data_IF_627944250353
#
_entry.id   IF_627944250353
#
_cell.length_a   1.000
_cell.length_b   1.000
_cell.length_c   1.000
_cell.angle_alpha   90.00
_cell.angle_beta   90.00
_cell.angle_gamma   90.00
#
_symmetry.space_group_name_H-M   'P 1'
#
loop_
_entity.id
_entity.type
_entity.pdbx_description
1 polymer ?
#
# COMPACT_ATOMS: atom_id res chain seq x y z
N UNK A 1 -4.06 12.23 29.06
CA UNK A 1 -4.43 11.65 28.17
C UNK A 1 -2.95 10.96 27.22
N UNK A 2 -3.34 10.07 26.84
CA UNK A 2 -1.99 9.30 25.74
C UNK A 2 -2.14 10.10 24.26
N UNK A 3 -1.13 10.67 23.77
CA UNK A 3 -0.87 11.10 22.90
C UNK A 3 -1.45 10.49 21.63
N UNK A 4 -1.23 9.63 21.26
CA UNK A 4 -2.06 8.57 20.65
C UNK A 4 -4.13 9.02 20.32
N UNK A 5 -4.44 9.02 21.80
CA UNK A 5 -6.19 9.21 22.35
C UNK A 5 -6.32 10.28 21.83
N UNK A 6 -5.24 11.64 21.95
CA UNK A 6 -5.21 12.99 21.43
C UNK A 6 -5.26 12.98 19.85
N UNK A 7 -4.67 12.08 19.19
CA UNK A 7 -4.49 12.34 17.70
C UNK A 7 -5.99 11.23 17.18
N UNK A 8 -5.94 10.91 17.46
CA UNK A 8 -7.73 10.32 17.43
C UNK A 8 -8.65 10.62 17.68
N UNK A 9 -8.93 12.07 18.27
CA UNK A 9 -9.58 13.35 18.20
C UNK A 9 -9.90 14.00 17.11
N UNK A 10 -8.46 13.90 16.42
CA UNK A 10 -8.57 14.57 14.77
C UNK A 10 -9.18 13.62 13.73
N UNK A 11 -9.80 12.10 14.14
CA UNK A 11 -10.19 11.18 13.55
C UNK A 11 -11.68 11.93 12.55
N UNK A 12 -12.61 12.61 12.84
CA UNK A 12 -13.26 13.43 12.22
C UNK A 12 -14.40 12.25 11.27
N UNK A 13 -15.07 12.47 10.04
CA UNK A 13 -15.51 11.14 9.33
C UNK A 13 -14.30 10.93 8.35
N UNK A 14 -14.32 9.11 8.78
CA UNK A 14 -13.43 8.54 7.60
C UNK A 14 -12.09 8.02 8.16
N UNK A 15 -11.88 8.36 9.44
CA UNK A 15 -10.55 8.07 9.55
C UNK A 15 -9.28 9.35 8.98
N UNK A 16 -9.66 10.32 8.98
CA UNK A 16 -9.06 11.11 8.55
C UNK A 16 -7.79 11.76 8.95
N UNK A 17 -7.53 11.40 10.25
CA UNK A 17 -6.22 11.50 11.11
C UNK A 17 -4.97 10.84 10.54
N UNK A 18 -5.13 9.93 9.90
CA UNK A 18 -3.80 8.96 9.11
C UNK A 18 -3.52 9.28 8.07
N UNK A 19 -4.60 10.29 7.13
CA UNK A 19 -5.11 11.00 6.10
C UNK A 19 -3.86 12.12 5.93
N UNK A 20 -4.20 13.13 7.35
CA UNK A 20 -3.58 14.05 7.82
C UNK A 20 -1.90 13.39 7.81
N UNK A 21 -1.63 12.43 8.89
CA UNK A 21 -0.59 11.76 8.52
C UNK A 21 0.32 11.50 7.13
N UNK A 22 -0.47 11.03 6.13
CA UNK A 22 -0.07 11.40 4.54
C UNK A 22 0.29 12.16 4.14
N UNK A 23 -0.49 13.11 4.20
CA UNK A 23 -0.13 14.52 3.75
C UNK A 23 0.58 15.58 4.10
N UNK A 24 1.11 15.36 5.57
CA UNK A 24 2.26 16.34 6.09
C UNK A 24 3.51 15.40 5.39
N UNK A 25 3.51 13.95 4.99
CA UNK A 25 4.72 13.67 4.75
C UNK A 25 5.20 14.05 3.12
N UNK A 26 4.10 14.00 2.28
CA UNK A 26 4.03 14.69 1.16
C UNK A 26 3.54 16.02 0.49
N UNK A 27 4.13 16.83 0.97
CA UNK A 27 3.83 18.14 0.89
C UNK A 27 3.24 18.24 -0.86
N UNK A 28 2.30 19.50 -0.85
CA UNK A 28 1.32 19.47 -1.85
C UNK A 28 1.00 18.38 -2.72
N UNK A 29 0.77 16.72 -1.77
CA UNK A 29 0.53 15.83 -2.39
C UNK A 29 0.42 15.22 -3.70
N UNK A 30 2.03 15.35 -4.18
CA UNK A 30 2.33 15.26 -6.03
C UNK A 30 2.69 13.96 -6.28
N UNK A 31 2.98 13.06 -4.89
CA UNK A 31 3.82 11.80 -5.37
C UNK A 31 3.21 10.41 -4.64
N UNK A 32 1.80 10.75 -3.78
CA UNK A 32 1.26 10.18 -2.94
C UNK A 32 -0.11 9.55 -2.55
N UNK A 33 -0.69 9.25 -4.19
CA UNK A 33 -2.17 8.80 -4.42
C UNK A 33 -2.24 7.53 -4.37
N UNK A 34 -2.57 6.62 -2.84
CA UNK A 34 -2.91 5.35 -2.53
C UNK A 34 -3.77 4.60 -3.79
N UNK A 35 -5.01 5.74 -4.51
CA UNK A 35 -5.77 5.25 -5.51
C UNK A 35 -6.62 6.94 -6.08
N UNK A 36 -6.62 6.30 -7.52
CA UNK A 36 -7.07 8.18 -8.51
C UNK A 36 -9.32 8.03 -7.56
N UNK A 37 -9.29 9.06 -7.15
CA UNK A 37 -10.68 8.79 -6.45
C UNK A 37 -11.35 10.09 -6.70
N UNK A 38 -12.46 10.41 -6.79
CA UNK A 38 -13.47 12.01 -6.69
C UNK A 38 -12.54 12.78 -5.91
N UNK A 39 -11.44 12.57 -4.84
CA UNK A 39 -10.87 13.67 -3.70
C UNK A 39 -9.39 14.06 -4.47
N UNK A 40 -9.22 12.96 -5.74
CA UNK A 40 -8.42 13.86 -6.34
C UNK A 40 -8.38 14.79 -7.14
N UNK A 41 -9.13 15.33 -7.11
CA UNK A 41 -9.29 16.47 -8.00
C UNK A 41 -10.03 17.92 -7.09
N UNK A 42 -9.95 17.43 -5.97
CA UNK A 42 -10.18 18.41 -4.70
C UNK A 42 -9.36 18.67 -4.54
N UNK A 43 -8.82 20.18 -4.20
CA UNK A 43 -7.43 20.94 -3.59
C UNK A 43 -6.37 20.44 -2.68
N UNK A 44 -4.96 20.88 -3.03
CA UNK A 44 -3.92 19.85 -2.56
C UNK A 44 -4.13 21.37 -1.23
N UNK A 45 -4.33 20.70 -0.34
CA UNK A 45 -3.91 21.85 1.00
C UNK A 45 -2.34 20.78 1.67
N UNK A 46 -1.54 21.79 1.72
CA UNK A 46 -0.15 21.59 2.22
C UNK A 46 -0.38 21.51 3.74
N UNK A 47 -0.18 20.26 4.67
CA UNK A 47 -0.57 20.07 5.68
C UNK A 47 1.16 20.00 6.48
N UNK A 48 0.96 20.77 7.92
CA UNK A 48 2.10 20.99 8.42
C UNK A 48 1.60 20.63 10.03
N UNK A 49 2.16 19.19 10.59
CA UNK A 49 2.06 18.77 11.82
C UNK A 49 2.78 18.20 12.46
N UNK A 50 3.27 18.36 13.37
CA UNK A 50 4.63 17.68 14.56
C UNK A 50 3.54 16.96 15.41
N UNK A 51 3.84 15.63 15.49
CA UNK A 51 3.33 14.55 16.30
C UNK A 51 4.08 13.38 17.33
N UNK A 52 4.32 13.50 18.24
CA UNK A 52 4.98 12.52 18.57
C UNK A 52 4.03 12.23 19.99
N UNK A 53 4.59 10.22 20.23
CA UNK A 53 3.82 9.96 20.99
C UNK A 53 4.35 8.73 21.98
N UNK A 54 4.03 8.22 22.31
CA UNK A 54 4.61 7.31 23.82
C UNK A 54 3.81 6.25 23.99
N UNK A 55 3.97 4.97 24.18
CA UNK A 55 3.25 3.99 23.64
C UNK A 55 3.50 2.63 23.98
N UNK A 56 2.97 2.01 24.67
CA UNK A 56 3.73 0.18 24.71
C UNK A 56 3.47 -0.56 23.35
N UNK A 57 4.30 -1.09 22.81
CA UNK A 57 4.18 -1.98 21.67
C UNK A 57 2.47 -2.51 21.03
N UNK A 58 2.15 -3.05 22.01
CA UNK A 58 0.99 -3.82 22.16
C UNK A 58 -0.40 -2.68 21.31
N UNK A 59 -0.37 -1.66 22.29
CA UNK A 59 -1.40 -0.46 21.83
C UNK A 59 -0.69 0.05 20.62
N UNK A 60 0.51 0.70 20.20
CA UNK A 60 0.31 0.80 19.21
C UNK A 60 0.18 -0.46 18.09
N UNK A 61 0.41 -1.39 17.60
CA UNK A 61 -0.13 -2.84 17.13
C UNK A 61 -1.15 -2.47 16.93
N UNK A 62 -1.99 -2.13 18.08
CA UNK A 62 -3.64 -2.09 18.04
C UNK A 62 -4.52 -1.04 17.00
N UNK A 63 -3.79 0.33 17.44
CA UNK A 63 -3.87 1.20 16.87
C UNK A 63 -3.77 1.70 15.51
N UNK A 64 -2.63 1.02 14.72
CA UNK A 64 -2.33 1.36 13.36
C UNK A 64 -2.87 -0.12 12.74
N UNK A 65 -3.40 -1.36 13.53
CA UNK A 65 -3.76 -2.37 12.97
C UNK A 65 -4.44 -2.60 11.36
N UNK A 66 -5.58 -1.24 11.80
CA UNK A 66 -6.34 -1.30 10.49
C UNK A 66 -5.95 -0.33 8.74
N UNK A 67 -4.52 -0.01 9.42
CA UNK A 67 -3.88 0.91 8.30
C UNK A 67 -2.31 0.32 7.83
N UNK A 68 -2.53 -0.69 8.35
CA UNK A 68 -1.27 -1.71 7.96
C UNK A 68 -0.43 -1.44 6.80
N UNK A 69 -1.17 -2.02 5.46
CA UNK A 69 -1.36 -1.73 4.25
C UNK A 69 -1.09 -0.17 3.43
N UNK A 70 -1.85 0.61 4.07
CA UNK A 70 -2.74 1.69 3.43
C UNK A 70 -1.34 3.02 3.59
N UNK A 71 -0.17 2.86 3.95
CA UNK A 71 0.77 3.64 3.96
C UNK A 71 0.86 4.94 5.42
N UNK A 72 0.06 4.64 6.01
CA UNK A 72 0.61 5.79 7.60
C UNK A 72 1.38 5.29 8.06
N UNK A 73 1.02 4.10 8.09
CA UNK A 73 2.79 3.56 9.45
C UNK A 73 3.75 3.02 8.52
N UNK A 74 4.04 3.52 7.09
CA UNK A 74 5.64 3.70 6.60
C UNK A 74 5.96 5.41 6.41
N UNK A 75 5.22 6.06 6.78
CA UNK A 75 5.66 7.21 6.73
C UNK A 75 5.35 7.84 8.44
N UNK A 76 5.47 7.26 9.27
CA UNK A 76 6.35 7.68 10.69
C UNK A 76 7.39 7.04 11.25
N UNK A 77 8.47 7.97 11.95
CA UNK A 77 9.09 6.93 12.52
C UNK A 77 8.98 6.51 13.68
N UNK A 78 9.36 5.21 13.62
CA UNK A 78 9.20 4.45 15.12
C UNK A 78 10.31 4.34 15.66
N UNK A 79 10.99 4.14 17.39
CA UNK A 79 11.35 3.97 17.78
C UNK A 79 11.21 2.98 19.60
N UNK A 80 11.78 2.95 19.76
CA UNK A 80 11.59 2.21 20.93
C UNK A 80 13.05 2.08 22.31
N UNK A 81 12.70 1.75 23.65
CA UNK A 81 13.65 1.65 24.62
C UNK A 81 13.75 0.02 24.30
N UNK A 82 14.91 -0.27 24.24
CA UNK A 82 15.28 -1.83 24.04
C UNK A 82 14.73 -2.49 25.65
N UNK A 83 14.12 -3.68 25.83
CA UNK A 83 14.03 -4.06 27.28
C UNK A 83 15.55 -4.14 27.32
N UNK A 84 15.21 -4.19 29.29
CA UNK A 84 16.89 -4.26 29.63
C UNK A 84 16.78 -5.55 30.34
N UNK A 85 17.98 -5.89 30.55
CA UNK A 85 17.95 -7.19 31.47
C UNK A 85 17.55 -7.60 32.91
N UNK A 86 16.99 -8.67 32.85
CA UNK A 86 16.56 -8.88 34.35
C UNK A 86 17.78 -8.36 35.29
N UNK A 87 17.82 -7.25 36.34
CA UNK A 87 18.97 -7.42 37.22
C UNK A 87 19.69 -6.10 36.65
N UNK A 88 19.35 -5.49 35.38
CA UNK A 88 20.18 -3.65 34.71
C UNK A 88 19.77 -2.76 36.29
N UNK A 89 20.45 -2.01 36.47
CA UNK A 89 20.40 -0.79 37.10
C UNK A 89 19.29 0.35 36.51
N UNK A 90 18.19 0.55 37.36
CA UNK A 90 17.39 1.70 36.92
C UNK A 90 18.06 2.69 36.43
N UNK A 91 17.84 3.23 35.00
CA UNK A 91 18.57 4.18 34.52
C UNK A 91 18.06 5.54 35.33
N UNK A 92 19.38 6.24 35.79
CA UNK A 92 18.94 7.78 36.40
C UNK A 92 18.30 8.82 35.15
N UNK A 93 17.45 9.43 35.59
CA UNK A 93 16.53 9.98 34.21
C UNK A 93 17.73 11.56 35.06
N UNK A 94 18.47 12.30 33.96
CA UNK A 94 18.94 13.47 34.20
C UNK A 94 17.99 14.73 34.04
N UNK A 95 18.54 15.90 34.98
CA UNK A 95 18.25 16.81 33.81
C UNK A 95 19.15 17.64 33.20
N UNK A 96 18.77 18.42 32.00
CA UNK A 96 19.47 18.46 31.61
C UNK A 96 20.28 20.28 31.98
N UNK A 97 21.34 20.30 32.55
CA UNK A 97 21.90 21.76 32.49
C UNK A 97 22.07 22.32 31.71
N UNK A 98 22.27 23.76 32.64
CA UNK A 98 22.87 25.09 32.02
C UNK A 98 23.46 24.73 30.51
N UNK A 99 24.79 24.28 30.95
CA UNK A 99 26.13 23.72 30.03
C UNK A 99 25.18 23.47 28.92
N UNK A 100 24.75 22.16 29.11
CA UNK A 100 24.30 21.63 27.72
C UNK A 100 23.11 22.22 27.10
N UNK A 101 22.25 23.24 27.28
CA UNK A 101 21.68 24.21 26.91
C UNK A 101 21.92 25.17 26.06
N UNK A 102 23.22 25.35 26.88
CA UNK A 102 24.08 26.79 25.87
C UNK A 102 24.66 25.96 24.77
N UNK A 103 25.09 24.81 25.01
CA UNK A 103 25.94 23.94 23.94
C UNK A 103 25.32 23.68 22.91
N UNK A 104 23.53 23.42 22.88
CA UNK A 104 22.56 22.99 22.51
C UNK A 104 21.79 24.44 21.64
N UNK A 105 22.20 25.42 22.02
CA UNK A 105 21.92 27.16 21.29
C UNK A 105 22.03 27.21 19.98
N UNK A 106 23.12 26.97 19.88
CA UNK A 106 23.85 28.06 18.30
C UNK A 106 23.37 26.85 17.24
N UNK A 107 22.67 25.80 17.22
CA UNK A 107 22.15 24.50 16.51
C UNK A 107 20.75 24.70 16.64
N UNK A 108 20.05 25.27 17.71
CA UNK A 108 18.87 25.38 17.60
C UNK A 108 18.34 27.13 16.49
N UNK A 109 19.18 27.80 17.47
CA UNK A 109 19.44 29.27 16.38
C UNK A 109 19.74 29.41 14.59
N UNK A 110 20.55 28.31 14.44
CA UNK A 110 20.86 28.29 13.15
C UNK A 110 19.48 27.62 11.96
N UNK A 111 18.79 26.92 12.93
CA UNK A 111 17.50 26.76 12.78
C UNK A 111 16.32 27.42 12.73
N UNK A 112 16.41 28.11 13.47
CA UNK A 112 15.43 29.29 13.66
C UNK A 112 15.54 30.32 12.66
N UNK A 113 16.60 30.86 12.18
CA UNK A 113 17.18 31.79 11.34
C UNK A 113 17.31 31.07 9.82
N UNK A 114 17.34 29.59 9.52
CA UNK A 114 17.15 29.17 8.10
C UNK A 114 16.06 29.65 7.62
N UNK A 115 15.81 29.96 6.63
CA UNK A 115 15.12 30.51 5.32
C UNK A 115 15.34 30.43 4.04
N UNK A 116 14.35 30.06 2.65
CA UNK A 116 14.41 29.77 1.75
C UNK A 116 14.65 28.00 1.56
N UNK A 117 15.29 28.00 -0.14
CA UNK A 117 15.57 26.56 -0.43
C UNK A 117 17.26 26.43 0.35
N UNK A 118 17.14 25.01 0.97
CA UNK A 118 18.41 24.92 1.11
C UNK A 118 18.68 23.31 0.63
N UNK A 119 19.86 23.92 -0.36
CA UNK A 119 20.54 22.11 -0.76
C UNK A 119 21.40 21.57 -0.04
N UNK A 120 21.51 20.54 0.35
CA UNK A 120 22.42 19.30 0.61
C UNK A 120 22.69 18.31 0.29
N UNK A 121 24.04 18.57 -1.08
CA UNK A 121 23.98 17.26 -1.83
C UNK A 121 24.61 16.12 -0.99
N UNK A 122 25.18 16.18 0.50
CA UNK A 122 25.99 15.13 0.96
C UNK A 122 24.47 14.17 1.50
N UNK A 123 23.30 14.93 1.85
CA UNK A 123 22.02 13.99 2.15
C UNK A 123 21.85 13.35 1.15
N UNK A 124 21.58 14.07 0.09
CA UNK A 124 21.02 13.61 -0.98
C UNK A 124 21.85 11.84 -1.39
N UNK A 125 23.41 12.26 -1.92
CA UNK A 125 24.26 10.80 -1.96
C UNK A 125 24.21 10.06 -1.31
N UNK A 126 24.21 10.16 0.27
CA UNK A 126 23.77 9.25 1.68
C UNK A 126 22.10 8.70 1.26
N UNK A 127 21.42 9.63 0.93
CA UNK A 127 19.96 8.72 0.70
C UNK A 127 19.97 7.91 -0.75
N UNK A 128 21.18 7.98 -1.61
CA UNK A 128 20.87 6.97 -2.81
C UNK A 128 21.92 6.09 -2.36
N UNK A 129 22.74 5.86 -1.84
CA UNK A 129 23.36 4.96 -1.31
C UNK A 129 22.70 4.39 -0.62
N UNK A 130 21.89 4.75 0.49
CA UNK A 130 20.94 3.74 1.66
C UNK A 130 20.14 3.18 0.74
N UNK A 131 19.30 3.72 -0.38
CA UNK A 131 18.37 2.88 -1.27
C UNK A 131 18.76 2.03 -1.97
N UNK A 132 20.18 2.53 -2.33
CA UNK A 132 20.54 1.01 -3.26
C UNK A 132 21.30 -0.29 -2.22
N UNK A 133 21.45 -0.28 -1.14
CA UNK A 133 21.87 -0.85 0.20
C UNK A 133 20.38 -1.62 -0.06
N UNK A 134 19.89 -0.88 0.60
CA UNK A 134 18.14 -1.51 0.90
C UNK A 134 17.56 -2.27 -0.21
N UNK A 135 17.52 -1.91 -1.51
CA UNK A 135 17.42 -2.45 -2.71
C UNK A 135 17.93 -3.86 -2.99
N UNK A 136 19.63 -4.09 -2.56
CA UNK A 136 20.13 -5.07 -2.25
C UNK A 136 19.95 -5.93 -1.36
N UNK A 137 19.73 -5.56 -0.19
CA UNK A 137 19.37 -6.52 1.12
C UNK A 137 18.04 -7.12 0.71
N UNK A 138 16.85 -6.45 0.03
CA UNK A 138 15.65 -6.92 -0.16
C UNK A 138 15.74 -7.87 -1.26
N UNK A 139 16.64 -7.83 -1.98
CA UNK A 139 16.60 -8.36 -3.14
C UNK A 139 17.38 -10.08 -2.68
N UNK A 140 18.18 -9.63 -1.84
CA UNK A 140 18.90 -11.08 -1.03
C UNK A 140 17.92 -11.86 -0.35
N UNK A 141 17.09 -10.83 0.65
CA UNK A 141 16.43 -11.68 1.65
C UNK A 141 14.98 -11.92 0.97
N UNK A 142 14.44 -11.46 -0.31
CA UNK A 142 12.99 -11.77 -0.45
C UNK A 142 12.05 -11.30 0.30
N UNK A 143 12.49 -10.02 1.24
CA UNK A 143 11.42 -9.75 1.89
C UNK A 143 10.83 -8.44 1.21
N UNK A 144 9.59 -8.51 1.04
CA UNK A 144 8.88 -7.56 0.44
C UNK A 144 8.55 -6.23 1.41
N UNK A 145 8.42 -6.60 2.34
CA UNK A 145 7.48 -5.98 3.38
C UNK A 145 8.98 -5.00 4.19
N UNK A 146 10.16 -5.54 4.05
CA UNK A 146 11.46 -5.25 4.34
C UNK A 146 10.94 -3.97 3.10
N UNK A 147 11.27 -4.67 1.68
CA UNK A 147 11.70 -3.47 0.85
C UNK A 147 10.40 -2.49 0.96
N UNK A 148 9.61 -2.53 1.32
CA UNK A 148 7.79 -1.19 0.96
C UNK A 148 8.18 -0.38 2.06
N UNK A 149 8.96 -1.00 3.45
CA UNK A 149 9.62 -0.11 4.45
C UNK A 149 10.51 0.98 4.14
N UNK A 150 11.38 0.59 3.54
CA UNK A 150 12.62 0.88 3.01
C UNK A 150 12.61 2.09 2.16
N UNK A 151 11.48 1.85 1.33
CA UNK A 151 11.22 3.98 0.76
C UNK A 151 11.45 4.69 1.63
N UNK A 152 9.78 4.48 2.44
CA UNK A 152 9.97 5.86 2.99
C UNK A 152 10.86 5.81 4.29
N UNK A 153 11.33 4.84 4.74
CA UNK A 153 12.37 5.18 5.73
C UNK A 153 13.76 6.03 5.28
N UNK A 154 13.87 5.84 4.19
CA UNK A 154 14.90 6.44 3.19
C UNK A 154 14.64 7.62 2.81
N UNK A 155 13.82 7.98 2.75
CA UNK A 155 12.67 9.71 2.96
C UNK A 155 13.14 10.06 4.51
N UNK A 156 12.56 9.36 5.09
CA UNK A 156 13.10 10.00 6.57
C UNK A 156 14.41 9.93 6.69
N UNK A 157 15.15 9.49 6.39
CA UNK A 157 16.59 9.20 6.96
C UNK A 157 16.87 10.49 6.25
N UNK A 158 16.75 11.21 4.57
CA UNK A 158 17.12 12.06 3.97
C UNK A 158 16.75 13.46 4.62
N UNK A 159 15.59 13.30 5.37
CA UNK A 159 14.73 14.77 6.20
C UNK A 159 15.86 14.89 7.24
N UNK A 160 15.72 13.97 7.95
CA UNK A 160 16.49 14.07 9.38
C UNK A 160 18.11 14.44 8.68
N UNK A 161 18.40 14.18 7.73
CA UNK A 161 19.91 14.16 7.35
C UNK A 161 19.93 15.68 6.94
N UNK A 162 18.73 16.25 6.50
CA UNK A 162 18.82 18.04 5.99
C UNK A 162 18.44 18.21 7.24
N UNK A 163 17.61 17.91 8.51
CA UNK A 163 17.60 19.05 9.43
C UNK A 163 19.19 18.90 10.42
N UNK A 164 19.81 18.02 10.19
CA UNK A 164 21.13 17.62 10.81
C UNK A 164 22.17 19.13 10.41
N UNK A 165 22.08 19.43 9.05
CA UNK A 165 22.73 20.00 8.37
C UNK A 165 22.38 21.00 8.69
N UNK A 166 21.37 21.91 8.61
CA UNK A 166 20.84 23.11 8.75
C UNK A 166 21.73 23.57 10.31
N UNK A 167 20.85 22.32 11.00
CA UNK A 167 21.34 22.73 12.27
C UNK A 167 22.62 23.18 12.67
N UNK A 168 23.36 22.11 11.93
CA UNK A 168 24.91 22.10 12.19
C UNK A 168 25.88 23.33 11.57
N UNK A 169 24.85 24.15 10.99
CA UNK A 169 25.13 25.59 10.25
C UNK A 169 25.82 25.25 8.69
N UNK A 170 24.93 24.74 7.89
CA UNK A 170 25.52 23.94 6.60
C UNK A 170 26.58 23.62 6.49
N UNK A 171 26.78 22.60 7.46
CA UNK A 171 28.42 21.97 7.06
C UNK A 171 27.89 20.27 7.53
N UNK A 172 28.48 19.41 6.36
CA UNK A 172 28.16 17.95 6.75
C UNK A 172 29.26 17.33 7.65
N UNK A 173 29.00 16.77 8.04
CA UNK A 173 30.42 15.93 9.50
C UNK A 173 30.21 14.65 9.14
N UNK A 174 31.30 13.51 9.23
CA UNK A 174 31.28 12.25 9.46
C UNK A 174 30.36 11.40 10.02
N UNK A 175 29.69 11.93 11.25
CA UNK A 175 29.23 11.59 12.20
C UNK A 175 27.46 11.44 11.76
N UNK A 176 27.42 12.70 11.45
CA UNK A 176 26.18 12.51 10.36
C UNK A 176 25.80 11.23 9.56
N UNK A 177 26.88 10.95 8.76
CA UNK A 177 26.39 9.70 8.24
C UNK A 177 26.07 8.68 8.47
N UNK A 178 26.86 8.43 9.55
CA UNK A 178 26.95 6.69 10.60
C UNK A 178 25.48 7.48 11.41
N UNK A 179 25.17 8.48 12.29
CA UNK A 179 24.03 8.65 12.73
C UNK A 179 22.73 8.21 11.71
N UNK A 180 22.59 8.95 10.63
CA UNK A 180 21.15 8.65 9.70
C UNK A 180 21.32 7.05 9.17
N UNK A 181 22.21 7.16 9.16
CA UNK A 181 22.00 4.98 8.29
C UNK A 181 21.86 4.30 9.89
N UNK A 182 22.35 4.75 10.97
CA UNK A 182 21.78 3.57 11.88
C UNK A 182 20.41 4.11 12.26
N UNK A 183 20.05 5.73 11.89
CA UNK A 183 18.48 5.81 12.35
C UNK A 183 17.72 5.00 11.60
N UNK A 184 18.27 5.00 10.28
CA UNK A 184 17.20 4.28 9.07
C UNK A 184 17.45 3.01 9.75
N UNK A 185 18.53 2.02 10.25
CA UNK A 185 18.16 0.76 10.15
C UNK A 185 17.17 0.68 11.36
N UNK A 186 17.32 1.65 12.06
CA UNK A 186 16.96 1.02 13.86
C UNK A 186 15.13 1.60 13.32
N UNK A 187 14.70 2.51 12.67
CA UNK A 187 13.22 2.64 12.12
C UNK A 187 13.15 1.29 11.24
N UNK A 188 13.31 1.18 10.49
CA UNK A 188 13.27 -0.31 9.48
C UNK A 188 13.01 -1.33 10.48
N UNK A 189 14.35 -1.65 11.59
CA UNK A 189 13.86 -2.91 12.61
C UNK A 189 12.59 -2.64 13.34
N UNK A 190 12.81 -1.23 13.79
CA UNK A 190 11.23 -1.34 14.55
C UNK A 190 10.18 -1.83 13.74
N UNK A 191 9.85 -1.06 12.74
CA UNK A 191 8.50 -1.53 11.74
C UNK A 191 8.52 -2.65 11.22
N UNK A 192 9.51 -3.92 11.35
CA UNK A 192 10.04 -5.16 11.01
C UNK A 192 9.43 -5.64 12.53
N UNK A 193 10.20 -5.12 13.62
CA UNK A 193 9.25 -5.80 14.54
C UNK A 193 8.21 -5.84 15.42
N UNK A 194 7.92 -4.50 15.22
CA UNK A 194 6.00 -4.50 15.52
C UNK A 194 5.35 -4.78 14.64
N UNK A 195 5.67 -4.88 13.55
CA UNK A 195 4.14 -4.86 12.55
C UNK A 195 4.74 -6.00 11.16
N UNK A 196 5.88 -6.02 11.05
CA UNK A 196 6.13 -7.57 9.99
C UNK A 196 5.00 -8.73 9.94
N UNK A 197 5.19 -9.39 11.17
CA UNK A 197 4.06 -10.11 11.06
C UNK A 197 2.84 -10.56 11.00
N UNK A 198 2.27 -8.94 11.21
CA UNK A 198 0.73 -8.45 11.22
C UNK A 198 0.67 -8.21 9.43
N UNK A 199 1.38 -7.42 8.93
CA UNK A 199 1.32 -7.44 7.56
C UNK A 199 1.62 -8.43 6.85
N UNK A 200 2.31 -9.66 7.12
CA UNK A 200 2.72 -10.97 6.84
C UNK A 200 1.28 -11.37 6.93
N UNK A 201 0.72 -11.92 8.31
CA UNK A 201 -0.98 -12.38 8.24
C UNK A 201 -2.02 -11.76 7.38
N UNK A 202 -1.85 -10.34 7.03
CA UNK A 202 -2.67 -9.40 6.37
C UNK A 202 -2.61 -9.84 4.86
N UNK A 203 -1.64 -10.19 4.38
CA UNK A 203 -0.90 -9.90 2.89
C UNK A 203 -1.78 -11.19 2.75
N UNK A 204 -1.48 -12.79 3.39
CA UNK A 204 -1.60 -13.77 3.04
C UNK A 204 -3.44 -14.35 3.54
N UNK A 205 -3.87 -13.39 3.80
CA UNK A 205 -5.57 -13.49 4.18
C UNK A 205 -5.73 -12.83 2.86
N UNK A 206 -5.57 -12.07 2.62
CA UNK A 206 -5.74 -11.18 0.88
C UNK A 206 -5.34 -11.78 -0.07
N UNK A 207 -4.56 -12.92 -0.21
CA UNK A 207 -4.23 -13.57 -0.59
C UNK A 207 -4.83 -15.33 -0.99
N UNK A 208 -6.25 -15.03 -0.04
CA UNK A 208 -7.07 -16.30 -0.24
C UNK A 208 -8.68 -15.49 -0.70
N UNK A 209 -8.35 -14.10 -1.35
CA UNK A 209 -9.13 -13.69 -2.39
C UNK A 209 -8.74 -14.51 -3.55
N UNK A 210 -9.95 -14.31 -4.43
CA UNK A 210 -9.95 -15.22 -5.85
C UNK A 210 -8.65 -14.93 -6.64
N UNK A 211 -7.93 -15.59 -6.61
CA UNK A 211 -6.41 -15.12 -7.63
C UNK A 211 -7.33 -15.15 -8.83
N UNK A 212 -8.79 -15.70 -9.40
CA UNK A 212 -9.31 -16.04 -10.62
C UNK A 212 -10.02 -14.32 -10.65
N UNK A 213 -9.63 -13.65 -11.36
CA UNK A 213 -10.23 -12.55 -12.15
C UNK A 213 -11.46 -12.84 -12.92
N UNK A 214 -12.71 -12.34 -13.11
CA UNK A 214 -13.52 -12.41 -13.96
C UNK A 214 -13.07 -13.51 -14.99
N UNK A 215 -13.39 -14.48 -15.34
CA UNK A 215 -13.46 -15.31 -16.80
C UNK A 215 -14.44 -15.17 -17.40
N UNK A 216 -14.24 -15.38 -19.26
CA UNK A 216 -15.18 -15.01 -19.84
C UNK A 216 -15.66 -16.69 -19.92
N UNK A 217 -16.61 -16.90 -19.96
CA UNK A 217 -17.07 -18.31 -19.85
C UNK A 217 -17.06 -18.83 -20.86
N UNK A 218 -17.43 -17.89 -22.29
CA UNK A 218 -17.69 -18.14 -23.79
C UNK A 218 -16.14 -17.96 -24.75
N UNK A 219 -15.64 -17.66 -23.88
CA UNK A 219 -14.21 -18.30 -24.46
C UNK A 219 -13.64 -19.61 -24.01
N UNK A 220 -13.83 -19.81 -23.10
CA UNK A 220 -13.79 -21.47 -22.38
C UNK A 220 -14.42 -22.73 -23.41
N UNK A 221 -16.37 -22.23 -24.05
CA UNK A 221 -16.64 -23.23 -25.00
C UNK A 221 -15.98 -23.08 -26.14
N UNK A 222 -16.08 -24.17 -27.02
CA UNK A 222 -15.77 -24.38 -28.58
C UNK A 222 -17.03 -23.75 -29.04
N UNK A 223 -16.21 -23.11 -30.56
CA UNK A 223 -17.06 -22.36 -31.04
C UNK A 223 -18.31 -22.43 -32.02
N UNK A 224 -18.69 -23.91 -31.32
CA UNK A 224 -20.26 -24.36 -31.46
C UNK A 224 -20.11 -25.34 -30.53
N UNK A 225 -21.45 -24.84 -29.60
CA UNK A 225 -21.46 -25.15 -28.07
C UNK A 225 -22.61 -25.49 -27.90
N UNK A 226 -23.57 -26.52 -26.65
CA UNK A 226 -24.52 -26.84 -26.40
C UNK A 226 -25.04 -26.53 -25.24
N UNK A 227 -25.86 -26.19 -24.81
CA UNK A 227 -26.41 -25.62 -23.33
C UNK A 227 -26.37 -27.16 -22.37
N UNK A 228 -25.89 -27.74 -22.64
CA UNK A 228 -25.06 -28.97 -21.11
C UNK A 228 -23.74 -28.34 -21.22
N UNK A 229 -23.12 -28.25 -22.13
CA UNK A 229 -21.47 -27.94 -22.22
C UNK A 229 -21.35 -27.03 -21.89
N UNK A 230 -22.41 -25.71 -21.56
CA UNK A 230 -22.31 -24.50 -20.79
C UNK A 230 -22.30 -24.71 -19.50
N UNK A 231 -23.59 -25.72 -19.68
CA UNK A 231 -24.27 -26.24 -17.92
C UNK A 231 -22.63 -26.43 -17.11
N UNK A 232 -21.75 -27.72 -17.64
CA UNK A 232 -20.92 -27.78 -17.34
C UNK A 232 -19.44 -26.89 -16.91
N UNK A 233 -19.28 -26.23 -17.51
CA UNK A 233 -18.23 -25.34 -17.53
C UNK A 233 -19.22 -23.97 -16.62
N UNK A 234 -20.35 -23.75 -16.06
CA UNK A 234 -21.16 -22.87 -15.09
C UNK A 234 -20.61 -23.70 -13.83
N UNK A 235 -21.13 -25.18 -13.83
CA UNK A 235 -20.90 -25.70 -12.89
C UNK A 235 -19.28 -25.61 -12.31
N UNK A 236 -18.14 -26.14 -12.89
CA UNK A 236 -17.01 -25.85 -12.85
C UNK A 236 -16.65 -25.11 -11.93
N UNK A 237 -17.21 -23.51 -12.37
CA UNK A 237 -16.82 -22.49 -12.01
C UNK A 237 -17.72 -22.15 -11.12
N UNK A 238 -18.43 -23.19 -10.19
CA UNK A 238 -18.82 -22.61 -8.86
C UNK A 238 -20.65 -22.24 -9.08
N UNK A 239 -20.86 -21.85 -10.58
CA UNK A 239 -22.13 -21.43 -10.95
C UNK A 239 -23.75 -22.20 -11.15
N UNK A 240 -24.91 -21.74 -11.01
CA UNK A 240 -25.72 -22.87 -10.82
C UNK A 240 -26.12 -22.76 -12.45
N UNK A 241 -26.59 -24.01 -12.76
CA UNK A 241 -27.06 -24.18 -14.04
C UNK A 241 -28.72 -24.16 -14.53
N UNK A 242 -29.55 -23.43 -13.57
CA UNK A 242 -30.44 -22.90 -13.42
C UNK A 242 -30.81 -21.54 -14.37
N UNK A 243 -29.35 -21.25 -14.28
CA UNK A 243 -28.72 -19.71 -14.69
C UNK A 243 -28.64 -19.81 -16.28
N UNK A 244 -27.99 -20.53 -17.12
CA UNK A 244 -27.64 -21.31 -18.28
C UNK A 244 -28.71 -20.67 -19.38
N UNK A 245 -29.92 -20.49 -19.27
CA UNK A 245 -30.53 -20.32 -19.95
C UNK A 245 -30.90 -18.57 -20.14
N UNK A 246 -30.90 -18.17 -18.81
CA UNK A 246 -30.78 -16.53 -18.82
C UNK A 246 -29.12 -15.96 -19.86
N UNK A 247 -28.25 -16.88 -19.37
CA UNK A 247 -27.06 -16.54 -20.17
C UNK A 247 -27.12 -16.41 -22.01
N UNK A 248 -27.53 -17.29 -22.13
CA UNK A 248 -27.86 -18.09 -23.74
C UNK A 248 -28.52 -16.89 -24.20
N UNK A 249 -29.97 -16.34 -23.57
CA UNK A 249 -30.78 -15.77 -24.04
C UNK A 249 -29.87 -14.18 -24.34
N UNK A 250 -28.87 -13.37 -23.07
CA UNK A 250 -28.43 -12.80 -23.33
C UNK A 250 -27.35 -12.27 -24.27
N UNK A 251 -26.58 -13.71 -24.16
CA UNK A 251 -25.19 -13.58 -25.07
C UNK A 251 -26.27 -13.37 -26.60
N UNK A 252 -27.33 -14.10 -26.79
CA UNK A 252 -28.12 -14.12 -28.10
C UNK A 252 -28.44 -12.85 -28.91
N UNK A 253 -29.32 -11.97 -27.47
CA UNK A 253 -29.47 -10.65 -27.67
C UNK A 253 -28.57 -9.42 -28.11
N UNK A 254 -27.18 -9.86 -27.24
CA UNK A 254 -26.18 -9.13 -27.35
C UNK A 254 -25.43 -9.36 -28.86
N UNK A 255 -25.52 -10.52 -29.40
CA UNK A 255 -25.00 -10.71 -30.45
C UNK A 255 -23.46 -11.38 -30.60
N UNK A 256 -23.55 -11.90 -29.13
CA UNK A 256 -22.38 -12.83 -28.79
C UNK A 256 -22.82 -14.08 -29.56
N UNK A 257 -23.35 -14.94 -29.74
CA UNK A 257 -23.92 -16.39 -29.90
C UNK A 257 -25.26 -16.44 -30.97
N UNK A 258 -24.97 -17.08 -32.15
CA UNK A 258 -26.36 -17.06 -32.52
C UNK A 258 -27.13 -18.55 -32.74
N UNK A 259 -28.29 -19.11 -32.51
CA UNK A 259 -28.99 -20.30 -33.02
C UNK A 259 -28.28 -21.42 -34.22
N UNK A 260 -28.24 -22.37 -33.78
CA UNK A 260 -28.34 -23.53 -35.09
C UNK A 260 -29.70 -24.05 -34.82
N UNK A 261 -30.26 -24.20 -36.26
CA UNK A 261 -31.61 -24.74 -35.55
C UNK A 261 -31.48 -26.02 -36.31
N UNK A 262 -31.92 -27.34 -35.98
CA UNK A 262 -31.87 -28.69 -36.42
C UNK A 262 -32.49 -28.60 -38.44
N UNK A 263 -31.09 -29.32 -38.89
CA UNK A 263 -31.74 -29.46 -40.44
C UNK A 263 -33.38 -29.68 -40.66
N UNK A 264 -34.50 -28.89 -41.09
CA UNK A 264 -35.67 -29.43 -41.51
C UNK A 264 -36.89 -28.21 -40.87
N UNK A 265 -36.42 -28.01 -39.74
CA UNK A 265 -37.03 -26.55 -38.64
C UNK A 265 -37.07 -25.04 -38.78
N UNK A 266 -38.31 -24.81 -39.18
CA UNK A 266 -38.50 -23.31 -39.51
C UNK A 266 -38.34 -22.66 -38.41
N UNK A 267 -37.35 -22.63 -37.12
CA UNK A 267 -36.76 -22.11 -36.18
C UNK A 267 -37.92 -21.44 -35.14
N UNK A 268 -39.15 -21.71 -35.07
CA UNK A 268 -40.19 -21.60 -34.52
C UNK A 268 -40.91 -22.53 -33.66
N UNK A 269 -40.32 -23.62 -33.47
CA UNK A 269 -40.44 -24.95 -33.01
C UNK A 269 -40.40 -24.75 -31.05
N UNK A 270 -41.38 -24.70 -30.40
CA UNK A 270 -41.41 -24.27 -29.31
C UNK A 270 -40.41 -25.48 -28.05
N UNK A 271 -39.69 -25.89 -28.91
CA UNK A 271 -38.48 -27.03 -28.06
C UNK A 271 -37.45 -26.09 -26.76
N UNK A 272 -37.42 -26.38 -26.22
CA UNK A 272 -36.20 -25.92 -24.96
C UNK A 272 -34.77 -25.37 -25.26
N UNK A 273 -34.00 -24.82 -25.42
CA UNK A 273 -32.59 -24.34 -25.17
C UNK A 273 -31.84 -25.90 -25.27
N UNK A 274 -31.89 -26.49 -24.57
CA UNK A 274 -32.10 -28.25 -24.70
C UNK A 274 -31.64 -28.52 -25.98
N UNK A 275 -31.91 -28.66 -26.78
CA UNK A 275 -32.16 -28.93 -28.35
C UNK A 275 -31.79 -28.34 -29.28
N UNK A 276 -30.84 -27.11 -29.07
CA UNK A 276 -30.22 -26.33 -30.35
C UNK A 276 -28.71 -26.56 -29.72
N UNK A 277 -27.69 -26.22 -31.11
CA UNK A 277 -26.18 -25.51 -30.65
C UNK A 277 -26.14 -24.33 -31.25
N UNK A 278 -25.68 -23.76 -30.87
CA UNK A 278 -25.46 -22.44 -30.78
C UNK A 278 -24.24 -22.32 -31.36
N UNK A 279 -23.21 -21.39 -32.44
CA UNK A 279 -22.56 -20.87 -32.73
C UNK A 279 -21.95 -19.68 -32.15
N UNK A 280 -20.77 -19.47 -31.64
CA UNK A 280 -19.92 -18.25 -31.63
C UNK A 280 -19.77 -17.21 -32.92
N UNK A 281 -20.25 -16.10 -32.59
CA UNK A 281 -20.28 -14.82 -33.35
C UNK A 281 -18.52 -13.67 -32.85
N UNK A 282 -18.84 -14.02 -32.14
CA UNK A 282 -17.60 -13.19 -30.80
C UNK A 282 -16.60 -13.80 -30.36
N UNK A 283 -15.33 -13.86 -29.59
CA UNK A 283 -14.70 -14.66 -29.03
C UNK A 283 -14.90 -16.31 -29.65
N UNK A 284 -14.30 -16.01 -30.70
CA UNK A 284 -14.05 -17.27 -31.10
C UNK A 284 -12.58 -17.93 -31.90
N UNK A 285 -12.30 -18.96 -31.23
CA UNK A 285 -10.75 -19.66 -31.51
C UNK A 285 -10.00 -18.81 -32.60
N UNK A 286 -10.34 -19.08 -33.51
CA UNK A 286 -9.81 -18.30 -34.94
C UNK A 286 -9.51 -16.89 -34.26
N UNK A 287 -10.40 -16.16 -33.46
CA UNK A 287 -10.19 -14.91 -33.59
C UNK A 287 -10.74 -13.75 -34.45
N UNK A 288 -11.40 -14.42 -35.03
CA UNK A 288 -12.62 -13.71 -36.16
C UNK A 288 -14.14 -13.52 -35.20
N UNK A 289 -14.25 -12.23 -36.08
CA UNK A 289 -15.34 -11.60 -35.52
C UNK A 289 -16.84 -11.81 -36.30
N UNK A 290 -17.67 -12.54 -36.45
CA UNK A 290 -18.89 -12.76 -37.51
C UNK A 290 -19.67 -11.64 -37.26
N UNK A 291 -20.33 -10.72 -38.29
CA UNK A 291 -21.31 -9.79 -38.11
C UNK A 291 -22.66 -10.69 -38.18
N UNK A 292 -23.90 -9.78 -37.13
CA UNK A 292 -25.11 -11.31 -36.56
C UNK A 292 -25.77 -10.44 -37.20
#
# INVERSE_FOLDING_TARGET
LNEIDQFDALRGIGNQQFRIMCLAFDPSNKYGQSRVGIQSVTERVCVRFNWNASTTIDKGQRYFAKVLTDGPLSRINFCTIPEREIGEDIPIYGTYDDEFRNSLKPYIDNLCMASGLVECQEAYDLAVVLKNENAEFARTSQNRIFENFSFRANVIAYLKACVLYVANGYRWEPEMDDFIRWSERYDIYCKMRFFGDMIARENSAGEKSSKRGPENLLQLLPDIFTMPQLDAIRMEHGLDAKGTRNVIKQWIYRGYIERISPPGEDGKSGYGYSSYSFKKLKYRHDGLVLEA
#
